data_IF_634828958337
#
_entry.id   IF_634828958337
#
_cell.length_a   1.000
_cell.length_b   1.000
_cell.length_c   1.000
_cell.angle_alpha   90.00
_cell.angle_beta   90.00
_cell.angle_gamma   90.00
#
_symmetry.space_group_name_H-M   'P 1'
#
loop_
_entity.id
_entity.type
_entity.pdbx_description
1 polymer ?
#
# COMPACT_ATOMS: atom_id res chain seq x y z
N UNK A 1 19.47 26.67 1.55
CA UNK A 1 20.04 25.59 0.39
C UNK A 1 18.89 25.46 -0.87
N UNK A 2 19.66 26.10 -1.81
CA UNK A 2 18.11 25.56 -3.03
C UNK A 2 18.12 23.82 -3.10
N UNK A 3 17.04 23.40 -3.02
CA UNK A 3 16.38 22.00 -3.29
C UNK A 3 16.85 21.79 -4.69
N UNK A 4 17.91 20.79 -5.21
CA UNK A 4 17.69 20.48 -6.71
C UNK A 4 17.22 18.88 -6.88
N UNK A 5 16.62 18.63 -7.88
CA UNK A 5 16.07 17.77 -8.37
C UNK A 5 17.41 16.64 -9.02
N UNK A 6 17.04 15.41 -8.36
CA UNK A 6 18.18 14.50 -9.34
C UNK A 6 17.57 13.56 -9.70
N UNK A 7 17.79 12.46 -10.73
CA UNK A 7 17.84 11.34 -11.24
C UNK A 7 18.38 10.36 -10.97
N UNK A 8 18.23 9.76 -9.72
CA UNK A 8 19.00 8.40 -9.42
C UNK A 8 19.38 7.64 -10.07
N UNK A 9 20.62 6.86 -10.93
CA UNK A 9 20.93 5.86 -11.21
C UNK A 9 19.64 4.79 -11.64
N UNK A 10 19.24 4.35 -12.60
CA UNK A 10 18.97 3.10 -12.69
C UNK A 10 19.24 1.92 -12.62
N UNK A 11 18.70 0.77 -11.79
CA UNK A 11 19.80 -0.57 -12.13
C UNK A 11 19.36 -0.94 -13.09
N UNK A 12 19.97 -2.09 -13.54
CA UNK A 12 19.09 -3.27 -14.21
C UNK A 12 18.20 -4.31 -13.61
N UNK A 13 18.15 -3.91 -12.16
CA UNK A 13 17.42 -4.83 -11.14
C UNK A 13 16.63 -3.93 -10.60
N UNK A 14 15.74 -2.91 -11.13
CA UNK A 14 14.86 -1.96 -10.89
C UNK A 14 13.24 -2.55 -10.79
N UNK A 15 12.73 -2.30 -10.59
CA UNK A 15 11.47 -2.97 -10.75
C UNK A 15 10.99 -2.28 -12.11
N UNK A 16 9.94 -2.84 -13.32
CA UNK A 16 9.38 -2.14 -14.16
C UNK A 16 8.79 -0.85 -14.31
N UNK A 17 8.62 -0.46 -15.04
CA UNK A 17 7.72 0.81 -14.86
C UNK A 17 6.94 1.10 -14.42
N UNK A 18 5.61 1.63 -13.60
CA UNK A 18 4.49 1.60 -13.03
C UNK A 18 3.67 2.70 -13.13
N UNK A 19 2.77 2.37 -13.10
CA UNK A 19 1.65 3.85 -12.43
C UNK A 19 0.48 3.76 -11.22
N UNK A 20 0.56 4.23 -10.22
CA UNK A 20 -0.66 3.99 -8.96
C UNK A 20 -0.07 2.94 -8.36
N UNK A 21 1.24 3.03 -8.06
CA UNK A 21 1.66 1.92 -7.13
C UNK A 21 1.85 3.10 -5.75
N UNK A 22 1.99 2.18 -4.45
CA UNK A 22 2.63 3.24 -3.08
C UNK A 22 4.30 2.85 -2.78
N UNK A 23 4.75 3.88 -2.35
CA UNK A 23 5.89 4.02 -1.68
C UNK A 23 6.00 4.38 -0.41
N UNK A 24 6.89 3.79 0.60
CA UNK A 24 6.92 3.66 1.86
C UNK A 24 8.19 3.84 1.97
N UNK A 25 9.03 4.85 2.81
CA UNK A 25 10.46 4.57 3.09
C UNK A 25 10.49 3.76 5.14
N UNK A 26 11.20 3.11 5.06
CA UNK A 26 11.47 2.38 6.59
C UNK A 26 13.02 1.73 6.97
N UNK A 27 13.40 2.22 8.21
CA UNK A 27 15.05 1.87 8.54
C UNK A 27 15.89 1.65 7.07
N UNK A 28 16.05 3.21 6.16
CA UNK A 28 17.01 3.42 5.21
C UNK A 28 17.01 3.03 3.96
N UNK A 29 15.61 2.39 3.73
CA UNK A 29 15.38 1.53 2.65
C UNK A 29 13.64 2.26 2.23
N UNK A 30 13.70 1.90 0.74
CA UNK A 30 12.33 2.61 0.56
C UNK A 30 11.56 1.58 0.09
N UNK A 31 10.67 1.44 -0.16
CA UNK A 31 10.03 0.22 -0.60
C UNK A 31 8.13 0.33 -1.45
N UNK A 32 8.56 -0.11 -2.96
CA UNK A 32 7.56 0.02 -3.49
C UNK A 32 6.77 -1.32 -3.73
N UNK A 33 5.39 -0.87 -3.90
CA UNK A 33 4.10 -1.95 -3.97
C UNK A 33 3.30 -1.88 -4.92
N UNK A 34 3.20 -2.65 -5.65
CA UNK A 34 2.02 -2.94 -7.06
C UNK A 34 2.45 -1.66 -7.76
N UNK A 35 1.44 -1.44 -8.65
CA UNK A 35 1.29 -1.05 -9.77
C UNK A 35 1.44 -1.40 -10.75
N UNK A 36 0.47 -0.77 -12.16
CA UNK A 36 0.90 -1.35 -13.41
C UNK A 36 1.15 -1.02 -14.66
N UNK A 37 1.41 -1.09 -15.44
CA UNK A 37 1.72 -0.27 -16.90
C UNK A 37 0.19 -0.82 -17.97
N UNK A 38 -0.31 -1.97 -17.52
CA UNK A 38 -1.25 -2.13 -18.86
C UNK A 38 -2.11 -3.05 -18.23
N UNK A 39 -3.34 -2.83 -19.01
CA UNK A 39 -4.52 -4.22 -18.34
C UNK A 39 -4.06 -5.74 -18.46
N UNK A 40 -3.15 -6.28 -18.41
CA UNK A 40 -2.47 -7.64 -18.46
C UNK A 40 -1.47 -8.21 -17.08
N UNK A 41 -1.08 -7.25 -16.84
CA UNK A 41 -0.16 -7.70 -15.35
C UNK A 41 -0.38 -8.91 -14.56
N UNK A 42 0.42 -9.85 -14.76
CA UNK A 42 0.01 -11.15 -14.09
C UNK A 42 -0.43 -10.66 -12.51
N UNK A 43 -1.74 -11.44 -12.15
CA UNK A 43 -2.14 -11.16 -11.11
C UNK A 43 -1.58 -11.55 -9.95
N UNK A 44 -1.26 -13.02 -10.30
CA UNK A 44 -0.33 -13.91 -8.88
C UNK A 44 0.87 -13.78 -8.74
N UNK A 45 2.00 -12.71 -9.51
CA UNK A 45 2.55 -12.04 -8.82
C UNK A 45 2.44 -10.77 -8.27
N UNK A 46 2.88 -10.55 -6.95
CA UNK A 46 2.87 -9.60 -5.77
C UNK A 46 3.82 -8.40 -5.94
N UNK A 47 4.51 -7.90 -6.68
CA UNK A 47 5.46 -7.03 -6.87
C UNK A 47 5.49 -5.65 -5.49
N UNK A 48 6.68 -6.61 -4.29
CA UNK A 48 7.52 -6.05 -3.56
C UNK A 48 8.90 -5.80 -3.94
N UNK A 49 9.61 -4.47 -4.07
CA UNK A 49 10.54 -3.88 -4.58
C UNK A 49 11.15 -3.06 -2.95
N UNK A 50 12.13 -3.26 -2.88
CA UNK A 50 13.23 -2.78 -1.46
C UNK A 50 14.47 -1.88 -2.18
N UNK A 51 14.59 -0.72 -2.00
CA UNK A 51 15.67 0.07 -2.92
C UNK A 51 16.24 0.55 -1.26
N UNK A 52 17.41 -0.15 -1.06
CA UNK A 52 18.42 0.08 -0.06
C UNK A 52 18.71 1.94 -0.50
N UNK A 53 18.75 2.31 0.60
CA UNK A 53 19.75 4.06 0.10
C UNK A 53 20.64 3.99 0.33
N UNK A 54 21.59 3.63 1.26
CA UNK A 54 22.78 3.45 1.53
C UNK A 54 23.53 2.37 0.20
N UNK A 55 23.01 1.88 -0.27
CA UNK A 55 23.99 0.80 -1.60
C UNK A 55 23.25 1.38 -2.76
N UNK A 56 22.13 2.10 -3.16
CA UNK A 56 21.73 2.37 -3.70
C UNK A 56 21.21 1.30 -4.91
N UNK A 57 20.74 0.46 -4.39
CA UNK A 57 20.24 -1.27 -4.91
C UNK A 57 18.73 -1.09 -5.02
N UNK A 58 18.26 -1.77 -6.14
CA UNK A 58 16.91 -2.33 -5.93
C UNK A 58 16.83 -4.02 -5.29
N UNK A 59 16.23 -4.35 -4.65
CA UNK A 59 15.69 -5.90 -4.84
C UNK A 59 14.55 -6.48 -4.32
N UNK A 60 14.03 -7.30 -5.49
CA UNK A 60 13.24 -7.77 -5.37
C UNK A 60 12.77 -8.57 -3.80
N UNK A 61 11.03 -7.86 -2.95
CA UNK A 61 10.78 -8.98 -2.00
C UNK A 61 10.14 -9.77 -2.06
N UNK A 62 10.99 -11.60 -2.28
CA UNK A 62 10.34 -12.20 -2.52
C UNK A 62 9.19 -12.70 -1.75
N UNK A 63 8.25 -13.50 -2.11
CA UNK A 63 7.05 -13.71 -0.43
C UNK A 63 7.82 -15.43 0.13
N UNK A 64 7.85 -15.89 0.76
CA UNK A 64 8.78 -16.82 1.30
C UNK A 64 7.88 -18.16 0.89
N UNK A 65 8.47 -19.42 0.77
CA UNK A 65 8.13 -20.09 0.57
C UNK A 65 7.43 -21.29 0.97
N UNK A 66 6.32 -20.45 0.53
CA UNK A 66 4.21 -21.71 0.60
C UNK A 66 3.71 -20.26 1.29
N UNK A 67 4.01 -19.19 1.22
CA UNK A 67 3.21 -18.06 1.67
C UNK A 67 1.77 -18.09 0.38
N UNK A 68 0.94 -18.07 1.15
CA UNK A 68 -0.10 -18.65 -0.01
C UNK A 68 -1.13 -17.33 0.41
N UNK A 69 -0.84 -16.36 1.72
CA UNK A 69 -1.94 -15.62 1.61
C UNK A 69 -1.57 -14.18 1.38
N UNK A 70 -1.30 -13.45 0.63
CA UNK A 70 -0.55 -11.86 0.13
C UNK A 70 -1.75 -10.98 -0.55
N UNK A 71 -1.27 -10.10 -1.01
CA UNK A 71 -2.63 -9.28 -1.46
C UNK A 71 -2.03 -9.31 -2.91
N UNK A 72 -2.96 -9.45 -3.79
CA UNK A 72 -2.77 -9.23 -5.43
C UNK A 72 -2.23 -8.27 -5.55
N UNK A 73 -1.84 -7.81 -7.26
CA UNK A 73 -1.26 -6.77 -7.29
C UNK A 73 -2.20 -5.37 -7.86
N UNK A 74 -2.39 -4.72 -7.63
CA UNK A 74 -3.21 -3.65 -7.33
C UNK A 74 -2.47 -2.13 -7.62
N UNK A 75 -3.49 -1.12 -8.43
CA UNK A 75 -3.08 0.13 -8.43
C UNK A 75 -4.22 1.01 -7.92
N UNK A 76 -3.73 2.20 -7.53
CA UNK A 76 -4.20 3.14 -6.48
C UNK A 76 -4.79 2.88 -5.10
N UNK A 77 -4.43 2.22 -4.88
CA UNK A 77 -4.00 1.49 -3.14
C UNK A 77 -3.46 2.74 -2.84
N UNK A 78 -3.14 3.01 -1.23
CA UNK A 78 -2.05 3.53 -0.26
C UNK A 78 -1.71 2.62 0.34
N UNK A 79 -0.32 2.89 1.13
CA UNK A 79 0.54 2.78 2.13
C UNK A 79 0.76 3.18 3.03
N UNK A 80 1.14 2.90 3.91
CA UNK A 80 1.36 3.55 5.56
C UNK A 80 2.22 2.65 5.99
N UNK A 81 3.30 3.36 6.84
CA UNK A 81 4.06 2.36 7.68
C UNK A 81 3.55 2.76 9.31
N UNK A 82 3.19 1.64 10.31
CA UNK A 82 3.42 1.65 11.62
C UNK A 82 4.22 1.02 12.25
N UNK A 83 5.14 1.22 13.42
CA UNK A 83 6.19 0.59 13.88
C UNK A 83 6.73 -0.21 12.70
N UNK A 84 7.27 -1.77 12.97
CA UNK A 84 7.32 -2.90 12.09
C UNK A 84 6.46 -3.25 11.02
N UNK A 85 5.73 -2.38 10.46
CA UNK A 85 4.23 -2.82 9.45
C UNK A 85 4.33 -1.72 8.72
N UNK A 86 4.30 -2.20 7.39
CA UNK A 86 3.75 -1.69 6.05
C UNK A 86 2.27 -2.25 6.27
N UNK A 87 1.38 -0.99 5.87
CA UNK A 87 -0.03 -1.28 5.83
C UNK A 87 -0.51 -0.67 4.58
N UNK A 88 -1.02 -1.58 3.98
CA UNK A 88 -1.71 -1.17 2.51
C UNK A 88 -3.26 -1.59 2.44
N UNK A 89 -4.19 -0.36 2.30
CA UNK A 89 -5.51 -0.37 1.92
C UNK A 89 -6.15 -0.39 0.45
N UNK A 90 -6.97 -0.94 0.24
CA UNK A 90 -7.61 -0.93 -0.65
C UNK A 90 -6.77 -1.27 -2.52
N UNK A 91 -7.04 -0.29 -3.13
CA UNK A 91 -6.66 -0.05 -4.27
C UNK A 91 -7.60 -1.04 -5.27
N UNK A 92 -7.69 -0.85 -6.64
CA UNK A 92 -8.18 -1.82 -7.72
C UNK A 92 -7.11 -2.72 -8.76
N UNK A 93 -7.53 -3.48 -9.14
CA UNK A 93 -7.33 -4.76 -10.19
C UNK A 93 -8.03 -5.22 -10.98
N UNK A 94 -7.88 -4.44 -12.86
CA UNK A 94 -8.60 -5.03 -13.76
C UNK A 94 -10.12 -5.13 -13.41
N UNK A 95 -10.92 -5.80 -13.98
CA UNK A 95 -12.04 -7.02 -14.29
C UNK A 95 -12.75 -6.87 -12.40
N UNK A 96 -12.11 -7.13 -11.31
CA UNK A 96 -12.53 -7.06 -10.09
C UNK A 96 -12.95 -5.71 -9.68
N UNK A 97 -12.12 -4.38 -10.03
CA UNK A 97 -12.68 -2.85 -9.81
C UNK A 97 -12.12 -3.39 -8.76
N UNK A 98 -12.86 -2.56 -7.52
CA UNK A 98 -12.22 -1.78 -6.55
C UNK A 98 -12.67 -2.42 -5.41
N UNK A 99 -11.26 -3.00 -4.41
CA UNK A 99 -11.33 -4.04 -3.20
C UNK A 99 -10.88 -3.06 -1.47
N UNK A 100 -11.31 -3.70 -0.98
CA UNK A 100 -11.85 -3.04 0.57
C UNK A 100 -10.26 -3.88 1.03
N UNK A 101 -9.83 -4.54 0.84
CA UNK A 101 -8.31 -5.61 1.41
C UNK A 101 -7.55 -4.60 2.11
N UNK A 102 -7.19 -4.88 3.47
CA UNK A 102 -6.58 -4.22 4.24
C UNK A 102 -5.41 -5.48 4.43
N UNK A 103 -3.69 -5.00 4.32
CA UNK A 103 -3.01 -6.15 4.50
C UNK A 103 -1.55 -5.37 5.23
N UNK A 104 -1.05 -6.02 5.94
CA UNK A 104 0.76 -5.55 6.65
C UNK A 104 1.43 -6.58 6.19
N UNK A 105 2.27 -6.04 5.85
CA UNK A 105 3.79 -6.43 5.80
C UNK A 105 4.43 -5.92 6.87
N UNK A 106 5.02 -7.26 7.47
CA UNK A 106 5.94 -7.11 8.58
C UNK A 106 7.44 -7.40 8.08
N UNK A 107 8.10 -6.17 8.12
CA UNK A 107 9.39 -6.43 7.53
C UNK A 107 10.77 -7.17 8.55
N UNK A 108 10.24 -7.15 9.69
CA UNK A 108 11.29 -8.10 9.88
C UNK A 108 10.68 -9.79 9.53
N UNK A 109 9.87 -10.22 9.83
CA UNK A 109 9.94 -11.42 8.85
C UNK A 109 9.55 -11.86 7.33
N UNK A 110 9.55 -10.39 6.74
CA UNK A 110 8.90 -10.13 5.84
C UNK A 110 7.76 -11.44 5.12
N UNK A 111 6.82 -10.95 5.98
CA UNK A 111 5.55 -11.99 5.76
C UNK A 111 4.38 -11.00 5.42
N UNK A 112 3.56 -10.68 4.87
CA UNK A 112 2.22 -10.78 4.49
C UNK A 112 1.01 -11.17 5.61
N UNK A 113 0.04 -10.19 5.72
CA UNK A 113 -0.65 -11.13 6.95
C UNK A 113 -1.98 -9.95 6.66
N UNK A 114 -3.30 -10.92 6.61
CA UNK A 114 -4.48 -9.71 6.14
C UNK A 114 -4.65 -9.21 7.43
N UNK A 115 -5.47 -7.92 7.48
CA UNK A 115 -6.11 -7.59 8.55
C UNK A 115 -7.43 -7.64 8.65
N UNK A 116 -7.93 -8.45 8.59
CA UNK A 116 -9.51 -8.62 8.69
C UNK A 116 -10.32 -7.34 10.10
N UNK A 117 -10.76 -6.36 9.25
CA UNK A 117 -11.42 -6.09 9.93
C UNK A 117 -12.90 -7.27 10.96
N UNK A 118 -13.10 -7.36 12.05
CA UNK A 118 -13.63 -7.55 12.62
C UNK A 118 -15.21 -8.14 12.33
N UNK A 119 -15.45 -7.50 11.42
CA UNK A 119 -16.85 -6.97 10.71
C UNK A 119 -16.45 -6.90 9.35
N UNK A 120 -17.26 -6.99 8.33
CA UNK A 120 -17.05 -6.57 6.82
C UNK A 120 -18.25 -5.67 7.07
N UNK A 121 -17.86 -4.18 6.14
CA UNK A 121 -19.16 -2.71 6.11
C UNK A 121 -18.80 -1.98 7.17
N UNK A 122 -17.90 -2.82 8.15
CA UNK A 122 -17.30 -1.30 9.33
C UNK A 122 -16.20 -0.20 8.99
N UNK A 123 -15.80 -0.41 7.92
CA UNK A 123 -14.59 0.36 6.98
C UNK A 123 -15.18 1.28 5.92
N UNK A 124 -13.59 1.77 5.49
CA UNK A 124 -14.20 2.65 3.84
C UNK A 124 -14.80 2.16 3.20
N UNK A 125 -14.26 0.76 3.10
CA UNK A 125 -15.24 -0.05 2.17
C UNK A 125 -14.33 0.29 0.52
N UNK A 126 -14.45 -0.50 -0.52
CA UNK A 126 -13.87 -0.83 -1.61
C UNK A 126 -13.55 0.84 -2.28
N UNK A 127 -12.62 0.93 -2.42
CA UNK A 127 -12.13 2.48 -3.11
C UNK A 127 -10.63 2.25 -2.99
N UNK A 128 -10.34 3.05 -4.03
CA UNK A 128 -9.21 3.48 -4.77
C UNK A 128 -8.68 5.29 -5.34
N UNK A 129 -7.29 5.72 -5.66
CA UNK A 129 -7.09 6.98 -5.47
C UNK A 129 -7.48 7.73 -4.30
N UNK A 130 -7.63 6.98 -3.03
CA UNK A 130 -7.59 7.42 -1.57
C UNK A 130 -6.36 8.00 -1.38
N UNK A 131 -6.16 9.42 -0.67
CA UNK A 131 -4.79 9.33 0.28
C UNK A 131 -4.82 8.84 1.92
N UNK A 132 -4.08 8.02 2.39
CA UNK A 132 -3.46 7.86 3.62
C UNK A 132 -2.14 7.80 4.56
N UNK A 133 -2.31 8.67 5.43
CA UNK A 133 -1.55 9.32 6.46
C UNK A 133 -1.08 8.65 7.85
N UNK A 134 -0.14 8.25 8.11
CA UNK A 134 0.30 7.81 9.64
C UNK A 134 0.29 9.27 11.04
N UNK A 135 -0.50 9.28 11.90
CA UNK A 135 0.03 9.90 13.06
C UNK A 135 -0.52 9.39 14.48
N UNK A 136 0.50 9.63 15.25
CA UNK A 136 -0.10 8.95 16.84
C UNK A 136 -0.26 7.48 16.22
N UNK A 137 -0.88 6.46 17.25
CA UNK A 137 -0.98 5.45 17.09
C UNK A 137 -2.26 4.91 15.85
N UNK A 138 -2.30 6.11 14.88
CA UNK A 138 -4.01 5.78 13.87
C UNK A 138 -2.93 6.40 12.85
N UNK A 139 -4.09 5.16 11.69
CA UNK A 139 -3.79 5.73 10.26
C UNK A 139 -5.09 6.24 10.04
N UNK A 140 -4.99 7.51 9.26
CA UNK A 140 -6.24 8.21 8.75
C UNK A 140 -5.98 8.30 7.13
N UNK A 141 -7.72 8.24 6.28
CA UNK A 141 -7.97 7.54 5.20
C UNK A 141 -9.08 8.59 4.94
N UNK A 142 -8.51 9.45 3.50
CA UNK A 142 -9.53 10.42 3.06
C UNK A 142 -10.09 10.38 1.57
N UNK A 143 -11.31 10.40 1.23
CA UNK A 143 -11.78 10.01 -0.09
C UNK A 143 -11.36 8.86 -0.89
N UNK A 144 -11.22 9.06 -2.02
CA UNK A 144 -11.26 7.92 -3.15
C UNK A 144 -12.28 7.69 -4.11
N UNK A 145 -12.42 6.87 -4.52
CA UNK A 145 -13.82 6.62 -5.92
C UNK A 145 -13.65 5.15 -5.33
N UNK A 146 -15.40 5.52 -4.79
CA UNK A 146 -16.04 4.35 -4.43
C UNK A 146 -17.02 3.96 -5.52
N UNK A 147 -17.57 2.77 -5.47
CA UNK A 147 -18.47 2.93 -6.61
C UNK A 147 -18.72 3.83 -7.97
N UNK A 148 -17.81 4.48 -8.65
CA UNK A 148 -17.52 5.31 -9.60
C UNK A 148 -18.32 7.06 -9.01
N UNK A 149 -18.08 6.82 -8.36
CA UNK A 149 -18.45 8.14 -6.86
C UNK A 149 -17.18 8.39 -6.29
N UNK A 150 -16.79 9.82 -6.17
CA UNK A 150 -15.51 10.14 -5.45
C UNK A 150 -16.34 10.42 -3.96
N UNK A 151 -15.39 10.20 -3.14
CA UNK A 151 -15.96 10.30 -1.76
C UNK A 151 -14.92 11.75 -1.16
N UNK A 152 -15.58 12.29 -0.26
CA UNK A 152 -15.58 13.64 0.93
C UNK A 152 -15.36 13.14 2.14
N UNK A 153 -15.57 11.44 2.64
CA UNK A 153 -15.23 10.94 3.87
C UNK A 153 -14.10 11.09 4.37
N UNK A 154 -14.04 10.91 5.82
CA UNK A 154 -12.81 10.84 6.50
C UNK A 154 -12.95 9.85 7.59
N UNK A 155 -11.56 8.67 7.84
CA UNK A 155 -11.53 7.42 8.12
C UNK A 155 -10.45 7.64 9.08
N UNK A 156 -10.80 6.88 10.39
CA UNK A 156 -9.62 6.72 11.29
C UNK A 156 -9.41 5.18 11.20
N UNK A 157 -8.46 4.36 11.47
CA UNK A 157 -7.87 3.38 11.46
C UNK A 157 -7.31 3.26 12.76
N UNK A 158 -7.53 2.73 14.11
CA UNK A 158 -6.58 2.90 15.36
C UNK A 158 -5.76 1.33 15.29
N UNK A 159 -4.69 1.07 15.64
CA UNK A 159 -3.66 0.24 15.01
C UNK A 159 -3.55 -0.38 16.66
N UNK A 160 -3.84 0.11 17.94
CA UNK A 160 -3.77 -1.19 19.00
C UNK A 160 -5.06 -1.56 19.07
N UNK A 161 -6.50 -1.20 18.50
CA UNK A 161 -7.75 -1.52 18.50
C UNK A 161 -8.22 -2.21 17.20
N UNK A 162 -7.42 -2.34 16.14
CA UNK A 162 -7.80 -2.87 15.18
C UNK A 162 -8.72 -2.51 14.37
N UNK A 163 -9.72 -0.98 14.39
CA UNK A 163 -10.77 -1.05 14.22
C UNK A 163 -10.87 0.81 13.43
N UNK A 164 -11.98 1.02 12.29
CA UNK A 164 -12.19 1.61 11.90
C UNK A 164 -13.44 2.51 12.42
N UNK A 165 -13.46 3.74 12.44
CA UNK A 165 -14.10 4.80 12.82
C UNK A 165 -14.37 5.90 11.85
N UNK A 166 -15.66 6.45 11.48
CA UNK A 166 -15.41 7.16 10.63
C UNK A 166 -15.39 8.84 11.41
N UNK A 167 -14.95 9.90 11.03
CA UNK A 167 -14.68 11.16 11.60
C UNK A 167 -15.56 12.21 10.69
N UNK A 168 -16.07 12.70 11.53
CA UNK A 168 -17.29 13.31 11.48
C UNK A 168 -16.96 14.90 11.04
N UNK A 169 -16.66 15.51 10.05
CA UNK A 169 -16.19 17.23 10.18
C UNK A 169 -17.14 17.66 10.15
N UNK A 170 -17.58 18.88 10.75
CA UNK A 170 -18.60 19.94 11.36
C UNK A 170 -18.46 21.05 10.53
#
# INVERSE_FOLDING_TARGET
GLGRWEQLPSCRQAPDKLEGHSMVAHQGALYVFGGMVDFGGNRENTPLWMYCTETRRWCEVKAQDGQVNRPTNRKGHSAVVYQAGMFVYGGYFDIEGTVEEFWVFYFDTQKWAPLSPHTRGMGPGPRHGHSCVTHNAAMFLFGGLKNMAEQNDFWRFDFRRHNWSIIKTR
#
